data_IF_870192814318
#
_entry.id   IF_870192814318
#
_cell.length_a   1.000
_cell.length_b   1.000
_cell.length_c   1.000
_cell.angle_alpha   90.00
_cell.angle_beta   90.00
_cell.angle_gamma   90.00
#
_symmetry.space_group_name_H-M   'P 1'
#
loop_
_entity.id
_entity.type
_entity.pdbx_description
1 polymer ?
#
# COMPACT_ATOMS: atom_id res chain seq x y z
N UNK A 1 -1.71 19.62 -0.22
CA UNK A 1 -1.57 18.58 0.59
C UNK A 1 -2.15 16.87 0.24
N UNK A 2 -2.93 17.43 -0.55
CA UNK A 2 -3.67 16.05 -1.47
C UNK A 2 -3.11 15.34 -2.06
N UNK A 3 -2.56 16.24 -3.44
CA UNK A 3 -1.42 15.62 -4.05
C UNK A 3 -0.35 14.38 -3.19
N UNK A 4 0.42 15.24 -2.22
CA UNK A 4 1.19 14.24 -1.57
C UNK A 4 0.63 12.95 -0.96
N UNK A 5 -0.36 12.90 -0.85
CA UNK A 5 -1.61 11.41 -0.59
C UNK A 5 -1.54 10.70 -1.75
N UNK A 6 -2.17 11.42 -2.56
CA UNK A 6 -2.10 10.76 -3.87
C UNK A 6 -1.03 9.90 -4.36
N UNK A 7 0.10 10.42 -4.32
CA UNK A 7 0.94 10.19 -4.68
C UNK A 7 1.59 8.95 -3.68
N UNK A 8 1.55 9.11 -2.06
CA UNK A 8 1.97 8.42 -1.26
C UNK A 8 1.07 7.02 -1.39
N UNK A 9 -0.25 6.99 -1.77
CA UNK A 9 -1.58 6.00 -2.29
C UNK A 9 -0.92 5.36 -3.59
N UNK A 10 -0.39 5.90 -4.46
CA UNK A 10 -0.11 5.45 -5.67
C UNK A 10 1.49 4.48 -5.46
N UNK A 11 2.16 5.05 -4.98
CA UNK A 11 3.56 4.52 -4.30
C UNK A 11 3.18 3.30 -3.65
N UNK A 12 2.36 3.22 -2.34
CA UNK A 12 1.87 1.72 -2.13
C UNK A 12 1.34 0.82 -2.77
N UNK A 13 0.59 0.99 -3.64
CA UNK A 13 -0.15 0.01 -4.98
C UNK A 13 1.03 -0.30 -5.57
N UNK A 14 1.75 0.36 -6.19
CA UNK A 14 3.04 -0.14 -7.44
C UNK A 14 3.71 -0.74 -6.26
N UNK A 15 4.07 -0.73 -5.09
CA UNK A 15 4.68 -1.82 -4.40
C UNK A 15 4.46 -2.85 -3.96
N UNK A 16 3.16 -3.18 -4.27
CA UNK A 16 2.25 -4.02 -3.93
C UNK A 16 2.02 -4.97 -4.92
N UNK A 17 1.69 -4.17 -6.05
CA UNK A 17 1.74 -5.21 -6.98
C UNK A 17 3.05 -5.57 -7.58
N UNK A 18 4.20 -4.99 -7.50
CA UNK A 18 5.38 -5.14 -7.95
C UNK A 18 5.49 -6.61 -6.83
N UNK A 19 5.58 -6.53 -5.83
CA UNK A 19 5.50 -8.10 -5.01
C UNK A 19 4.82 -8.55 -5.67
N UNK A 20 3.66 -8.77 -6.24
CA UNK A 20 2.76 -9.61 -6.76
C UNK A 20 3.27 -10.24 -7.79
N UNK A 21 4.00 -9.39 -8.70
CA UNK A 21 4.50 -10.02 -10.19
C UNK A 21 5.91 -10.58 -9.90
N UNK A 22 6.69 -10.35 -8.99
CA UNK A 22 8.06 -10.73 -8.72
C UNK A 22 7.83 -11.95 -8.34
N UNK A 23 6.63 -12.66 -7.10
CA UNK A 23 6.69 -13.24 -6.24
C UNK A 23 5.54 -13.76 -6.10
N UNK A 24 5.19 -14.37 -7.09
CA UNK A 24 3.63 -15.02 -7.23
C UNK A 24 3.26 -16.10 -6.39
N UNK A 25 4.38 -16.88 -5.73
CA UNK A 25 4.53 -18.28 -4.65
C UNK A 25 4.88 -17.81 -3.41
N UNK A 26 4.86 -16.63 -2.86
CA UNK A 26 4.66 -16.58 -1.63
C UNK A 26 6.61 -17.38 -1.03
N UNK A 27 7.23 -17.59 -2.01
CA UNK A 27 8.60 -17.83 -1.89
C UNK A 27 9.29 -17.25 -0.82
N UNK A 28 9.21 -16.14 -0.68
CA UNK A 28 10.14 -15.89 0.41
C UNK A 28 9.26 -15.36 2.33
N UNK A 29 8.55 -16.52 2.30
CA UNK A 29 7.72 -16.91 3.38
C UNK A 29 6.60 -16.55 4.26
N UNK A 30 6.05 -15.25 2.95
CA UNK A 30 4.86 -14.81 3.24
C UNK A 30 4.82 -13.43 3.81
N UNK A 31 5.85 -12.94 4.93
CA UNK A 31 5.40 -11.81 5.71
C UNK A 31 5.62 -10.93 4.84
N UNK A 32 6.41 -10.70 3.94
CA UNK A 32 6.36 -9.27 2.88
C UNK A 32 4.71 -9.13 2.63
N UNK A 33 4.46 -9.86 2.38
CA UNK A 33 3.00 -10.07 2.05
C UNK A 33 2.04 -9.21 3.13
N UNK A 34 1.91 -9.59 4.05
CA UNK A 34 1.43 -8.66 5.67
C UNK A 34 1.67 -7.77 5.52
N UNK A 35 3.09 -7.21 5.43
CA UNK A 35 3.55 -5.90 5.75
C UNK A 35 3.33 -5.46 4.71
N UNK A 36 3.27 -5.86 3.37
CA UNK A 36 2.56 -4.86 2.49
C UNK A 36 1.21 -4.52 2.39
N UNK A 37 0.47 -5.63 2.56
CA UNK A 37 -1.18 -5.52 2.86
C UNK A 37 -1.42 -4.46 4.24
N UNK A 38 -0.55 -4.49 5.18
CA UNK A 38 -0.64 -3.51 6.35
C UNK A 38 -0.39 -2.04 5.63
N UNK A 39 1.00 -1.98 5.02
CA UNK A 39 0.84 -0.95 4.25
C UNK A 39 -0.24 -0.05 3.43
N UNK A 40 -0.50 -0.85 2.59
CA UNK A 40 -1.31 -0.37 1.94
C UNK A 40 -2.83 -0.38 2.41
N UNK A 41 -3.47 -0.98 3.44
CA UNK A 41 -4.41 -0.78 4.29
C UNK A 41 -4.35 0.49 5.04
N UNK A 42 -3.02 1.13 5.55
CA UNK A 42 -2.46 2.11 6.51
C UNK A 42 -2.89 3.67 5.25
N UNK A 43 -2.23 3.28 4.50
CA UNK A 43 -1.95 4.32 3.04
C UNK A 43 -3.49 4.64 2.68
N UNK A 44 -4.76 3.43 2.69
CA UNK A 44 -5.90 3.93 1.86
C UNK A 44 -6.43 4.37 3.36
N UNK A 45 -6.56 3.67 4.34
CA UNK A 45 -7.00 4.66 5.87
C UNK A 45 -6.40 6.14 5.61
N UNK A 46 -5.77 6.46 5.92
CA UNK A 46 -4.56 7.46 5.80
C UNK A 46 -5.22 8.80 4.81
N UNK A 47 -5.36 8.17 3.42
CA UNK A 47 -6.33 9.18 2.41
C UNK A 47 -7.42 9.29 2.91
N UNK A 48 -8.57 8.13 2.90
CA UNK A 48 -9.67 8.32 3.03
C UNK A 48 -10.27 9.09 4.06
N UNK A 49 -9.72 8.83 5.46
CA UNK A 49 -10.15 9.49 6.89
C UNK A 49 -9.70 10.76 7.15
N UNK A 50 -8.43 10.90 6.42
CA UNK A 50 -8.22 12.80 6.48
C UNK A 50 -8.65 13.39 5.51
N UNK A 51 -9.70 12.97 4.31
CA UNK A 51 -10.32 13.55 3.51
C UNK A 51 -11.84 13.65 4.37
N UNK A 52 -11.92 12.88 4.76
CA UNK A 52 -13.25 12.73 5.45
C UNK A 52 -13.52 13.69 6.82
N UNK A 53 -12.37 14.15 7.19
CA UNK A 53 -12.31 15.39 8.29
C UNK A 53 -11.76 16.70 7.62
N UNK A 54 -11.86 17.11 6.77
CA UNK A 54 -11.53 18.19 6.02
C UNK A 54 -12.64 18.48 5.79
#
# INVERSE_FOLDING_TARGET
MKSVKLMLLGISIMLYAGVWVLDPVARLGGAEWIILLIGLITSVIGFIYKDAKK
#
